data_IF_021873814875
#
_entry.id   IF_021873814875
#
_cell.length_a   1.000
_cell.length_b   1.000
_cell.length_c   1.000
_cell.angle_alpha   90.00
_cell.angle_beta   90.00
_cell.angle_gamma   90.00
#
_symmetry.space_group_name_H-M   'P 1'
#
loop_
_entity.id
_entity.type
_entity.pdbx_description
1 polymer ?
#
# COMPACT_ATOMS: atom_id res chain seq x y z
N UNK A 1 37.70 -12.39 4.54
CA UNK A 1 36.83 -11.83 3.34
C UNK A 1 35.46 -12.94 3.04
N UNK A 2 34.74 -12.19 2.37
CA UNK A 2 32.99 -12.45 2.76
C UNK A 2 32.62 -12.21 0.97
N UNK A 3 32.14 -13.10 0.63
CA UNK A 3 31.62 -12.85 -0.92
C UNK A 3 29.94 -12.75 -0.98
N UNK A 4 29.41 -11.59 -0.88
CA UNK A 4 28.05 -11.62 -1.16
C UNK A 4 27.51 -11.36 -2.35
N UNK A 5 26.87 -11.88 -2.44
CA UNK A 5 26.20 -11.62 -4.16
C UNK A 5 24.74 -11.40 -4.33
N UNK A 6 24.58 -10.19 -4.69
CA UNK A 6 22.90 -9.74 -4.98
C UNK A 6 22.12 -10.53 -5.84
N UNK A 7 21.18 -10.44 -5.71
CA UNK A 7 19.59 -10.90 -6.70
C UNK A 7 20.27 -11.09 -8.00
N UNK A 8 21.11 -10.24 -8.75
CA UNK A 8 21.44 -10.44 -10.27
C UNK A 8 22.77 -11.06 -10.42
N UNK A 9 23.05 -11.43 -9.28
CA UNK A 9 24.27 -12.49 -9.33
C UNK A 9 26.07 -11.74 -9.37
N UNK A 10 25.55 -10.29 -9.31
CA UNK A 10 27.03 -9.74 -8.60
C UNK A 10 27.58 -10.21 -7.54
N UNK A 11 29.18 -10.53 -7.62
CA UNK A 11 29.74 -11.03 -6.38
C UNK A 11 30.50 -9.68 -6.17
N UNK A 12 30.51 -9.13 -4.62
CA UNK A 12 31.74 -8.40 -3.85
C UNK A 12 32.16 -9.05 -3.07
N UNK A 13 33.25 -8.85 -3.43
CA UNK A 13 34.16 -9.07 -1.75
C UNK A 13 34.31 -8.16 -0.50
N UNK A 14 34.04 -8.51 0.28
CA UNK A 14 33.93 -7.53 1.91
C UNK A 14 34.83 -8.50 2.28
N UNK A 15 36.01 -7.53 2.93
CA UNK A 15 36.73 -7.17 4.08
C UNK A 15 35.76 -7.33 5.24
N UNK A 16 36.14 -8.41 5.72
CA UNK A 16 35.14 -8.59 7.29
C UNK A 16 36.16 -8.37 7.96
N UNK A 17 37.45 -7.52 8.14
CA UNK A 17 38.52 -7.27 9.47
C UNK A 17 37.88 -5.96 9.36
N UNK A 18 37.24 -5.08 8.69
CA UNK A 18 37.04 -3.99 8.61
C UNK A 18 35.64 -3.20 9.03
N UNK A 19 35.10 -4.51 9.28
CA UNK A 19 33.79 -4.77 9.62
C UNK A 19 33.03 -4.68 11.40
N UNK A 20 33.00 -3.97 12.11
CA UNK A 20 32.70 -4.08 13.60
C UNK A 20 31.44 -4.70 13.76
N UNK A 21 30.13 -4.87 12.85
CA UNK A 21 29.32 -5.85 13.35
C UNK A 21 28.52 -5.69 11.52
N UNK A 22 27.85 -6.92 11.40
CA UNK A 22 27.50 -7.20 9.99
C UNK A 22 25.78 -7.36 10.54
N UNK A 23 24.69 -6.58 10.09
CA UNK A 23 23.37 -7.11 10.37
C UNK A 23 22.75 -7.48 9.31
N UNK A 24 22.81 -8.80 9.46
CA UNK A 24 21.68 -9.34 8.41
C UNK A 24 20.67 -9.29 8.58
N UNK A 25 19.59 -8.37 8.04
CA UNK A 25 18.09 -8.26 7.95
C UNK A 25 17.48 -9.30 6.54
N UNK A 26 16.71 -9.89 6.77
CA UNK A 26 15.88 -11.22 6.34
C UNK A 26 15.45 -10.33 5.27
N UNK A 27 15.47 -10.48 3.90
CA UNK A 27 14.40 -9.56 3.15
C UNK A 27 13.35 -10.23 3.11
N UNK A 28 11.98 -9.27 3.50
CA UNK A 28 10.95 -9.78 3.91
C UNK A 28 9.51 -8.99 3.23
N UNK A 29 8.34 -9.59 3.19
CA UNK A 29 7.41 -8.75 3.05
C UNK A 29 7.10 -7.73 3.58
N UNK A 30 6.89 -5.94 3.65
CA UNK A 30 7.17 -5.32 4.32
C UNK A 30 5.76 -5.15 5.54
N UNK A 31 5.69 -4.90 6.18
CA UNK A 31 4.65 -4.88 7.19
C UNK A 31 4.28 -3.49 7.54
N UNK A 32 2.73 -3.05 7.93
CA UNK A 32 2.46 -1.77 8.11
C UNK A 32 1.92 -2.13 9.26
N UNK A 33 2.05 -1.17 10.48
CA UNK A 33 1.24 -0.92 11.83
C UNK A 33 0.66 -0.28 12.00
N UNK A 34 -0.70 -0.41 11.92
CA UNK A 34 -1.92 0.63 11.76
C UNK A 34 -2.38 0.57 13.60
N UNK A 35 -2.22 1.96 14.14
CA UNK A 35 -2.88 1.72 15.71
C UNK A 35 -3.81 2.96 15.72
N UNK A 36 -5.19 2.77 15.81
CA UNK A 36 -6.17 3.28 15.85
C UNK A 36 -6.79 3.83 16.74
N UNK A 37 -6.73 5.36 17.06
CA UNK A 37 -6.56 5.74 18.18
C UNK A 37 -7.94 5.94 18.96
N UNK A 38 -9.37 6.19 18.16
CA UNK A 38 -10.67 5.50 18.46
C UNK A 38 -10.87 4.34 19.18
N UNK A 39 -10.02 2.97 18.74
CA UNK A 39 -10.52 2.07 18.95
C UNK A 39 -9.23 0.98 19.63
N UNK A 40 -8.67 1.26 20.71
CA UNK A 40 -7.42 0.68 21.69
C UNK A 40 -7.37 -1.17 21.13
N UNK A 41 -8.87 -1.29 21.46
CA UNK A 41 -8.53 -2.98 21.55
C UNK A 41 -9.55 -3.27 20.24
N UNK A 42 -9.66 -2.61 19.41
CA UNK A 42 -10.05 -3.26 18.14
C UNK A 42 -9.20 -4.66 17.45
N UNK A 43 -10.62 -5.55 16.76
CA UNK A 43 -10.16 -6.09 16.29
C UNK A 43 -11.02 -6.08 14.40
N UNK A 44 -12.17 -5.35 14.32
CA UNK A 44 -12.63 -5.23 13.13
C UNK A 44 -13.01 -3.85 13.26
N UNK A 45 -12.81 -3.00 11.78
CA UNK A 45 -13.57 -1.62 11.26
C UNK A 45 -15.03 -1.74 11.89
N UNK A 46 -15.61 -1.30 12.89
CA UNK A 46 -16.95 -0.99 13.11
C UNK A 46 -17.82 -0.15 12.79
N UNK A 47 -18.91 -0.15 11.52
CA UNK A 47 -19.41 1.09 11.39
C UNK A 47 -19.61 1.13 9.73
N UNK A 48 -19.54 2.18 9.31
CA UNK A 48 -19.98 2.49 7.75
C UNK A 48 -18.16 2.55 7.18
N UNK A 49 -18.23 1.88 5.73
CA UNK A 49 -17.03 2.46 5.08
C UNK A 49 -16.45 3.73 4.62
N UNK A 50 -17.08 4.89 5.09
CA UNK A 50 -17.40 6.30 4.81
C UNK A 50 -16.31 6.60 6.05
N UNK A 51 -16.70 6.05 7.17
CA UNK A 51 -16.23 6.44 8.75
C UNK A 51 -14.83 6.59 8.54
N UNK A 52 -14.56 7.87 9.55
CA UNK A 52 -12.96 8.04 9.36
C UNK A 52 -12.21 8.20 10.62
N UNK A 53 -11.68 7.26 10.79
CA UNK A 53 -10.69 6.91 12.00
C UNK A 53 -8.93 7.17 11.79
N UNK A 54 -8.99 8.28 13.00
CA UNK A 54 -7.53 8.74 13.32
C UNK A 54 -6.67 7.51 13.63
N UNK A 55 -5.57 7.64 13.09
CA UNK A 55 -4.41 6.08 13.39
C UNK A 55 -3.38 6.63 12.96
N UNK A 56 -2.13 5.94 13.67
CA UNK A 56 -0.68 5.98 13.95
C UNK A 56 -0.51 4.86 12.89
N UNK A 57 0.43 5.07 11.63
CA UNK A 57 0.48 4.57 10.47
C UNK A 57 2.52 4.11 10.77
N UNK A 58 2.77 2.92 11.23
CA UNK A 58 4.44 2.63 10.90
C UNK A 58 4.40 2.02 10.01
N UNK A 59 5.60 1.86 9.03
CA UNK A 59 6.07 0.36 7.95
C UNK A 59 7.49 -0.11 8.51
N UNK A 60 7.71 -0.95 8.62
CA UNK A 60 8.69 -1.69 8.65
C UNK A 60 8.63 -2.57 6.78
N UNK A 61 10.09 -1.73 6.38
CA UNK A 61 10.57 -2.07 4.97
C UNK A 61 11.13 -3.43 5.20
N UNK A 62 11.48 -4.36 5.96
CA UNK A 62 12.11 -5.59 5.98
C UNK A 62 13.35 -5.73 5.18
N UNK A 63 14.00 -4.93 4.93
CA UNK A 63 15.12 -4.62 3.73
C UNK A 63 14.65 -4.73 2.38
N UNK A 64 13.30 -4.27 2.14
CA UNK A 64 12.98 -4.77 0.76
C UNK A 64 12.70 -3.14 0.22
N UNK A 65 12.72 -2.13 1.50
CA UNK A 65 12.03 -0.89 1.00
C UNK A 65 12.80 -0.34 2.40
N UNK A 66 12.73 1.16 2.30
CA UNK A 66 12.96 1.82 3.21
C UNK A 66 11.84 2.22 4.57
N UNK A 67 11.71 1.90 5.51
CA UNK A 67 11.25 2.16 6.74
C UNK A 67 10.09 3.44 6.91
N UNK A 68 9.35 3.28 6.65
CA UNK A 68 8.44 4.48 7.09
C UNK A 68 8.08 4.85 8.48
N UNK A 69 8.66 5.74 9.10
CA UNK A 69 8.69 6.28 10.45
C UNK A 69 7.00 6.54 11.45
N UNK A 70 6.87 6.38 12.46
CA UNK A 70 5.03 6.54 12.55
C UNK A 70 4.63 8.22 12.24
N UNK A 71 3.23 8.04 11.74
CA UNK A 71 3.15 9.13 10.94
C UNK A 71 1.50 9.28 11.23
N UNK A 72 0.75 10.29 12.03
CA UNK A 72 -0.35 10.59 11.81
C UNK A 72 -1.47 10.36 10.43
N UNK A 73 -2.01 9.48 10.36
CA UNK A 73 -3.16 9.08 9.13
C UNK A 73 -4.29 9.18 9.27
N UNK A 74 -5.29 9.03 8.35
CA UNK A 74 -6.71 8.81 8.74
C UNK A 74 -7.18 7.75 7.60
N UNK A 75 -7.61 6.69 8.68
CA UNK A 75 -7.98 5.41 8.02
C UNK A 75 -9.40 5.23 7.89
N UNK A 76 -9.49 4.80 6.38
CA UNK A 76 -10.85 4.65 6.65
C UNK A 76 -11.06 3.39 5.75
N UNK A 77 -12.49 2.78 5.81
CA UNK A 77 -12.86 1.29 4.68
C UNK A 77 -12.83 1.88 3.18
N UNK A 78 -13.03 0.98 2.62
CA UNK A 78 -13.14 1.35 1.03
C UNK A 78 -13.78 -0.16 0.43
N UNK A 79 -14.01 0.16 -0.57
CA UNK A 79 -14.72 -0.84 -1.75
C UNK A 79 -15.79 -1.00 -1.76
N UNK A 80 -17.27 -1.44 -2.69
CA UNK A 80 -18.29 -1.64 -3.15
C UNK A 80 -18.93 -3.32 -2.19
N UNK A 81 -18.90 -4.05 -3.30
CA UNK A 81 -19.08 -5.60 -3.02
C UNK A 81 -17.88 -5.97 -1.64
N UNK A 82 -16.74 -5.46 -2.14
CA UNK A 82 -15.37 -6.11 -0.94
C UNK A 82 -15.91 -5.85 0.18
N UNK A 83 -16.61 -4.34 0.55
CA UNK A 83 -16.63 -3.90 1.64
C UNK A 83 -17.40 -5.11 2.91
N UNK A 84 -18.43 -5.89 2.04
CA UNK A 84 -19.22 -7.05 2.75
C UNK A 84 -18.46 -8.26 2.96
N UNK A 85 -17.16 -8.31 2.66
CA UNK A 85 -16.45 -9.45 2.84
C UNK A 85 -15.93 -9.95 4.35
N UNK A 86 -15.85 -10.75 4.69
CA UNK A 86 -14.89 -11.22 6.27
C UNK A 86 -13.82 -10.30 6.04
N UNK A 87 -12.38 -10.88 4.84
CA UNK A 87 -11.55 -9.16 4.95
C UNK A 87 -12.10 -8.20 4.15
N UNK A 88 -11.69 -6.89 4.98
CA UNK A 88 -12.01 -5.56 4.48
C UNK A 88 -10.76 -4.88 3.67
N UNK A 89 -11.42 -4.63 2.82
CA UNK A 89 -9.82 -3.37 2.07
C UNK A 89 -10.07 -2.10 2.92
N UNK A 90 -9.52 -1.10 3.14
CA UNK A 90 -9.05 -0.43 3.38
C UNK A 90 -7.64 0.92 2.63
N UNK A 91 -8.22 2.35 3.52
CA UNK A 91 -7.55 3.24 2.68
C UNK A 91 -6.84 4.01 3.58
N UNK A 92 -5.96 4.29 3.36
CA UNK A 92 -5.50 5.49 4.67
C UNK A 92 -4.64 6.95 3.66
N UNK A 93 -4.80 7.86 4.40
CA UNK A 93 -4.99 9.32 3.86
C UNK A 93 -3.61 9.72 4.95
N UNK A 94 -2.53 10.36 4.49
CA UNK A 94 -1.53 11.12 4.99
C UNK A 94 -1.37 12.32 5.32
N UNK A 95 -1.31 13.07 5.69
CA UNK A 95 -1.12 15.05 6.11
C UNK A 95 -0.36 15.49 5.29
N UNK A 96 1.31 14.95 4.48
CA UNK A 96 2.27 14.96 3.37
C UNK A 96 1.72 13.66 2.48
N UNK A 97 2.26 14.21 1.18
CA UNK A 97 2.91 13.78 0.02
C UNK A 97 4.03 12.94 1.00
N UNK A 98 4.45 11.54 0.55
CA UNK A 98 4.76 10.55 1.25
C UNK A 98 5.17 9.33 0.03
N UNK A 99 6.46 9.48 -0.27
CA UNK A 99 6.88 7.36 -0.88
C UNK A 99 6.40 6.73 0.08
N UNK A 100 5.38 5.63 -0.51
CA UNK A 100 5.54 4.42 -0.11
C UNK A 100 6.14 3.00 -0.82
N UNK A 101 6.93 2.39 -0.21
CA UNK A 101 7.21 1.04 -0.62
C UNK A 101 7.81 1.58 -2.12
N UNK A 102 8.29 2.67 -2.16
CA UNK A 102 9.16 2.76 -3.80
C UNK A 102 8.40 3.52 -4.79
N UNK A 103 7.12 3.94 -4.17
CA UNK A 103 5.77 4.21 -5.17
C UNK A 103 6.07 5.85 -5.22
N UNK A 104 5.57 6.21 -6.13
CA UNK A 104 5.58 7.61 -6.17
C UNK A 104 5.08 8.52 -4.76
N UNK A 105 5.65 10.10 -4.52
CA UNK A 105 4.82 10.40 -3.72
C UNK A 105 3.38 11.06 -3.66
N UNK A 106 2.63 10.38 -3.06
CA UNK A 106 1.50 10.50 -2.78
C UNK A 106 0.70 10.82 -1.18
N UNK A 107 -0.52 11.32 -0.93
CA UNK A 107 -1.28 11.17 0.40
C UNK A 107 -2.41 10.28 0.70
N UNK A 108 -2.71 9.44 -0.86
CA UNK A 108 -3.23 8.49 -0.57
C UNK A 108 -3.32 6.91 -1.33
N UNK A 109 -3.20 6.02 0.10
CA UNK A 109 -2.93 4.51 -0.38
C UNK A 109 -4.06 3.60 0.01
N UNK A 110 -4.10 2.69 -1.13
CA UNK A 110 -5.06 2.05 -0.73
C UNK A 110 -4.64 0.13 -0.27
N UNK A 111 -5.31 -0.26 0.43
CA UNK A 111 -4.70 -1.68 0.94
C UNK A 111 -5.84 -2.99 0.30
N UNK A 112 -5.58 -3.49 -0.73
CA UNK A 112 -6.70 -4.27 -1.00
C UNK A 112 -6.44 -5.42 -0.64
N UNK A 113 -7.75 -6.09 -0.20
CA UNK A 113 -7.68 -7.25 0.67
C UNK A 113 -7.55 -8.59 -0.01
N UNK A 114 -7.84 -8.52 -1.69
CA UNK A 114 -7.80 -9.83 -2.50
C UNK A 114 -8.35 -10.66 -1.51
N UNK A 115 -9.61 -10.74 -1.17
CA UNK A 115 -10.00 -11.83 -0.41
C UNK A 115 -10.60 -13.38 -1.18
N UNK A 116 -11.23 -12.29 -2.51
CA UNK A 116 -12.43 -13.72 -3.48
C UNK A 116 -11.03 -14.34 -4.01
N UNK A 117 -9.97 -13.54 -3.97
CA UNK A 117 -8.68 -14.62 -4.63
C UNK A 117 -7.71 -15.24 -3.89
N UNK A 118 -7.85 -16.28 -3.81
CA UNK A 118 -7.00 -17.67 -3.28
C UNK A 118 -5.98 -17.04 -3.12
N UNK A 119 -5.58 -17.13 -5.07
CA UNK A 119 -4.17 -16.86 -5.20
C UNK A 119 -3.39 -15.70 -4.34
N UNK A 120 -4.02 -14.43 -4.16
CA UNK A 120 -3.65 -13.37 -3.79
C UNK A 120 -2.75 -12.45 -4.94
N UNK A 121 -2.38 -13.19 -5.83
CA UNK A 121 -1.45 -12.43 -7.24
C UNK A 121 -2.42 -12.05 -8.44
N UNK A 122 -4.07 -12.04 -8.65
CA UNK A 122 -4.35 -11.63 -9.84
C UNK A 122 -4.40 -9.76 -10.38
N UNK A 123 -4.64 -9.26 -9.10
CA UNK A 123 -4.44 -7.76 -9.17
C UNK A 123 -3.39 -7.46 -9.28
N UNK A 124 -2.12 -8.05 -8.68
CA UNK A 124 -0.64 -8.07 -8.42
C UNK A 124 -0.26 -8.23 -10.13
N UNK A 125 -0.20 -9.43 -10.67
CA UNK A 125 -0.29 -9.87 -12.14
C UNK A 125 -0.73 -8.73 -13.20
N UNK A 126 -2.22 -8.33 -13.36
CA UNK A 126 -2.64 -7.52 -13.75
C UNK A 126 -2.02 -6.39 -14.08
N UNK A 127 -1.84 -5.72 -12.76
CA UNK A 127 -1.22 -4.48 -12.39
C UNK A 127 0.60 -4.41 -13.08
N UNK A 128 1.32 -5.70 -12.55
CA UNK A 128 2.39 -5.94 -12.84
C UNK A 128 2.32 -5.84 -14.67
N UNK A 129 1.95 -6.38 -15.80
CA UNK A 129 1.72 -6.79 -16.49
C UNK A 129 1.48 -5.45 -17.45
N UNK A 130 0.29 -4.45 -16.49
CA UNK A 130 0.25 -3.40 -17.20
C UNK A 130 1.33 -2.27 -16.98
N UNK A 131 2.30 -2.62 -15.86
CA UNK A 131 3.06 -1.28 -16.02
C UNK A 131 4.37 -2.17 -16.59
N UNK A 132 4.24 -3.14 -17.08
CA UNK A 132 5.46 -3.94 -18.14
C UNK A 132 5.13 -3.42 -19.72
N UNK A 133 3.89 -3.34 -20.03
CA UNK A 133 3.63 -2.94 -21.33
C UNK A 133 3.55 -1.61 -21.05
N UNK A 134 4.14 -0.87 -20.26
CA UNK A 134 4.06 0.52 -20.16
C UNK A 134 2.53 1.18 -20.73
N UNK A 135 1.37 0.77 -19.74
CA UNK A 135 0.06 1.26 -19.87
C UNK A 135 0.23 2.76 -19.06
N UNK A 136 -0.07 3.63 -19.78
CA UNK A 136 -0.24 5.05 -19.45
C UNK A 136 -0.77 4.91 -17.53
N UNK A 137 -0.41 5.55 -16.53
CA UNK A 137 -1.17 5.72 -15.18
C UNK A 137 -1.08 4.25 -14.91
N UNK A 138 -1.10 3.34 -15.15
CA UNK A 138 -1.03 2.07 -14.31
C UNK A 138 -0.65 2.02 -13.11
N UNK A 139 -1.66 1.45 -11.98
CA UNK A 139 -1.01 1.63 -10.59
C UNK A 139 -0.03 0.98 -10.50
N UNK A 140 1.02 1.00 -9.47
CA UNK A 140 1.90 0.19 -8.86
C UNK A 140 1.12 -1.02 -7.49
N UNK A 141 1.45 -1.61 -7.18
CA UNK A 141 1.28 -3.21 -6.11
C UNK A 141 2.68 -3.31 -5.59
N UNK A 142 2.47 -3.44 -3.87
CA UNK A 142 2.88 -4.03 -3.36
C UNK A 142 2.64 -5.06 -2.46
N UNK A 143 2.86 -6.39 -2.12
CA UNK A 143 2.20 -7.16 -0.96
C UNK A 143 2.95 -6.52 0.25
N UNK A 144 2.04 -6.25 1.12
CA UNK A 144 2.06 -6.22 2.73
C UNK A 144 1.19 -7.00 3.71
N UNK A 145 2.28 -6.73 4.84
CA UNK A 145 1.48 -7.32 6.02
C UNK A 145 1.13 -6.20 6.75
N UNK A 146 -0.20 -6.55 7.21
CA UNK A 146 -1.03 -5.42 7.77
C UNK A 146 -1.42 -6.05 9.31
N UNK A 147 -0.97 -5.00 10.16
CA UNK A 147 -1.63 -5.10 11.68
C UNK A 147 -2.17 -4.51 12.10
N UNK A 148 -3.03 -4.73 12.65
CA UNK A 148 -4.28 -3.07 13.80
C UNK A 148 -4.03 -3.62 14.89
N UNK A 149 -3.61 -2.78 15.87
CA UNK A 149 -3.39 -2.46 16.86
C UNK A 149 -2.75 -3.95 17.38
N UNK A 150 -1.74 -4.58 16.66
CA UNK A 150 -0.86 -5.62 16.64
C UNK A 150 -0.99 -6.89 16.62
N UNK A 151 -2.41 -6.49 15.78
CA UNK A 151 -3.28 -8.02 15.81
C UNK A 151 -2.97 -7.86 14.20
N UNK A 152 -2.40 -9.43 13.56
CA UNK A 152 -2.32 -9.23 12.57
C UNK A 152 -3.39 -9.67 11.68
N UNK A 153 -3.41 -8.89 10.36
CA UNK A 153 -4.54 -9.19 9.79
C UNK A 153 -4.02 -9.94 8.58
N UNK A 154 -3.32 -10.43 8.29
CA UNK A 154 -2.58 -11.02 6.88
C UNK A 154 -2.22 -10.14 5.93
N UNK A 155 -1.83 -10.80 4.81
CA UNK A 155 -1.17 -9.88 3.46
C UNK A 155 -2.46 -9.18 3.13
N UNK A 156 -2.02 -7.79 2.37
CA UNK A 156 -2.92 -7.03 1.96
C UNK A 156 -2.01 -7.12 0.51
N UNK A 157 -2.66 -6.26 -0.46
CA UNK A 157 -1.89 -4.91 -1.77
C UNK A 157 -2.14 -3.76 -1.74
N UNK A 158 -0.45 -3.51 -1.27
CA UNK A 158 -0.78 -1.83 -1.02
C UNK A 158 -0.40 -1.48 -2.47
N UNK A 159 -1.28 -0.35 -2.96
CA UNK A 159 -1.32 0.20 -4.37
C UNK A 159 -1.80 1.45 -4.34
N UNK A 160 -1.48 2.46 -4.94
CA UNK A 160 -1.95 4.08 -5.32
C UNK A 160 -3.91 4.16 -5.35
N UNK A 161 -3.92 5.06 -4.60
CA UNK A 161 -5.64 5.94 -4.81
C UNK A 161 -5.59 6.10 -6.19
N UNK A 162 -6.35 5.63 -7.02
CA UNK A 162 -6.54 6.95 -8.37
C UNK A 162 -7.35 7.40 -8.06
N UNK A 163 -6.74 8.67 -8.89
CA UNK A 163 -7.22 10.41 -8.70
C UNK A 163 -6.12 11.12 -10.12
N UNK A 164 -6.36 12.36 -10.12
CA UNK A 164 -6.08 13.49 -10.99
C UNK A 164 -4.49 13.70 -9.72
N UNK A 165 -3.67 13.49 -10.14
CA UNK A 165 -2.42 14.32 -9.74
C UNK A 165 -0.81 13.37 -10.05
N UNK A 166 0.73 13.51 -10.10
CA UNK A 166 1.15 13.53 -9.97
C UNK A 166 1.44 12.02 -9.39
N UNK A 167 0.91 11.45 -8.46
CA UNK A 167 1.15 9.99 -7.76
C UNK A 167 0.38 9.17 -8.30
N UNK A 168 -1.02 9.59 -9.49
CA UNK A 168 -1.64 8.66 -10.13
C UNK A 168 -1.68 8.75 -11.24
N UNK A 169 -3.07 9.64 -11.57
CA UNK A 169 -3.13 10.30 -13.09
C UNK A 169 -2.78 11.26 -13.18
N UNK A 170 -1.64 11.06 -13.87
CA UNK A 170 -0.59 12.62 -13.87
C UNK A 170 -1.04 13.56 -15.38
N UNK A 171 -2.20 14.00 -15.15
CA UNK A 171 -2.99 14.64 -16.04
C UNK A 171 -3.25 16.38 -15.42
N UNK A 172 -3.34 17.16 -16.40
CA UNK A 172 -4.02 18.62 -15.81
C UNK A 172 -5.01 18.51 -14.67
N UNK A 173 -4.50 19.14 -13.81
CA UNK A 173 -5.67 19.46 -12.92
C UNK A 173 -6.65 20.58 -12.81
N UNK A 174 -6.60 21.27 -13.58
CA UNK A 174 -7.47 21.94 -14.49
C UNK A 174 -8.54 21.87 -15.21
N UNK A 175 -8.09 21.40 -16.00
CA UNK A 175 -8.48 21.14 -17.12
C UNK A 175 -8.76 19.55 -17.84
N UNK A 176 -7.61 18.60 -16.80
CA UNK A 176 -7.76 17.62 -16.94
C UNK A 176 -9.70 16.51 -16.81
N UNK A 177 -9.99 15.65 -17.45
CA UNK A 177 -11.29 14.89 -16.69
C UNK A 177 -10.86 13.24 -16.49
N UNK A 178 -11.15 13.24 -15.33
CA UNK A 178 -11.03 11.44 -15.10
C UNK A 178 -12.23 11.10 -14.93
N UNK A 179 -13.21 10.11 -15.82
CA UNK A 179 -14.54 9.44 -15.91
C UNK A 179 -13.88 8.42 -15.16
N UNK A 180 -15.04 7.19 -13.76
CA UNK A 180 -15.36 6.59 -13.85
C UNK A 180 -16.64 5.99 -14.74
N UNK A 181 -16.49 4.62 -14.94
CA UNK A 181 -17.95 3.99 -15.25
C UNK A 181 -18.27 3.00 -13.98
N UNK A 182 -19.05 3.35 -13.05
CA UNK A 182 -19.66 2.56 -11.74
C UNK A 182 -21.14 2.56 -12.22
N UNK A 183 -21.69 1.26 -11.71
CA UNK A 183 -23.00 1.53 -11.53
C UNK A 183 -23.30 1.62 -10.29
N UNK A 184 -22.82 2.50 -8.78
CA UNK A 184 -23.44 2.97 -8.02
C UNK A 184 -23.89 4.11 -7.96
N UNK A 185 -23.42 5.06 -8.40
CA UNK A 185 -24.44 6.19 -8.73
C UNK A 185 -24.15 6.81 -7.13
N UNK A 186 -22.60 6.98 -6.60
CA UNK A 186 -22.69 7.71 -5.22
C UNK A 186 -21.59 8.90 -5.86
N UNK A 187 -21.16 9.62 -6.65
CA UNK A 187 -20.54 10.50 -7.19
C UNK A 187 -21.51 11.92 -7.49
N UNK A 188 -21.11 12.75 -7.36
CA UNK A 188 -22.34 14.07 -7.20
C UNK A 188 -22.33 14.68 -8.95
N UNK A 189 -21.32 14.30 -9.38
CA UNK A 189 -21.47 14.25 -10.86
C UNK A 189 -21.55 13.38 -11.77
N UNK A 190 -22.41 13.46 -12.15
CA UNK A 190 -22.80 11.90 -13.73
C UNK A 190 -23.40 12.52 -14.63
N UNK A 191 -23.08 11.15 -15.82
CA UNK A 191 -23.56 11.38 -17.39
C UNK A 191 -24.47 10.06 -17.46
N UNK A 192 -25.62 9.88 -17.83
CA UNK A 192 -26.20 9.39 -18.18
C UNK A 192 -26.17 8.97 -19.84
#
# INVERSE_FOLDING_TARGET
KMQVTDAKGNATIIDIEAIDSVVVRPIGIPEFHVNLTDYPEWTELIGSKSDEHPAILRMDGNGMYDDLPEQEVVFRGRGNSTWNMKKKPYRFKMNKKTAVCGMKKAKSFALIANYIDCSLMRNTVALWLANYLEMPFANHCVPVKVYFNGICKGQYMLTEKTGIGSGSVDIDEEKGMLFEIDSNYDEDYRFA
#
